data_IF_723556966943
#
_entry.id   IF_723556966943
#
_cell.length_a   1.000
_cell.length_b   1.000
_cell.length_c   1.000
_cell.angle_alpha   90.00
_cell.angle_beta   90.00
_cell.angle_gamma   90.00
#
_symmetry.space_group_name_H-M   'P 1'
#
loop_
_entity.id
_entity.type
_entity.pdbx_description
1 polymer ?
#
# COMPACT_ATOMS: atom_id res chain seq x y z
N UNK A 1 6.87 9.58 21.18
CA UNK A 1 5.56 10.11 20.42
C UNK A 1 4.31 8.85 20.60
N UNK A 2 3.09 8.88 20.69
CA UNK A 2 2.35 8.11 21.17
C UNK A 2 1.80 6.94 20.03
N UNK A 3 1.59 6.04 20.12
CA UNK A 3 1.09 5.12 18.95
C UNK A 3 0.39 5.27 18.32
N UNK A 4 -0.25 6.10 18.27
CA UNK A 4 -1.66 6.06 17.20
C UNK A 4 -0.97 6.44 16.11
N UNK A 5 -0.18 7.51 16.14
CA UNK A 5 0.60 8.03 14.57
C UNK A 5 1.21 7.06 13.92
N UNK A 6 1.70 6.09 14.11
CA UNK A 6 2.84 5.15 13.40
C UNK A 6 1.94 4.59 12.43
N UNK A 7 0.70 3.92 12.29
CA UNK A 7 0.27 3.69 11.34
C UNK A 7 -0.38 4.48 10.31
N UNK A 8 0.11 4.91 9.22
CA UNK A 8 -0.74 5.18 7.85
C UNK A 8 -0.78 4.12 6.79
N UNK A 9 -2.43 3.98 6.66
CA UNK A 9 -2.89 2.92 5.58
C UNK A 9 -2.82 3.86 4.13
N UNK A 10 -2.99 5.50 4.14
CA UNK A 10 -2.54 5.98 3.37
C UNK A 10 -1.69 7.13 3.07
N UNK A 11 -0.74 7.80 2.52
CA UNK A 11 -0.12 9.01 2.22
C UNK A 11 -1.14 10.16 2.44
N UNK A 12 -0.35 11.21 2.90
CA UNK A 12 -1.01 12.47 2.79
C UNK A 12 -1.28 13.25 1.17
N UNK A 13 -0.60 12.99 0.32
CA UNK A 13 -0.58 13.58 -0.79
C UNK A 13 0.87 12.44 -1.62
N UNK A 14 0.89 13.32 -2.95
CA UNK A 14 1.25 12.92 -3.82
C UNK A 14 2.62 13.96 -4.36
N UNK A 15 3.96 14.04 -4.88
CA UNK A 15 4.58 14.96 -4.23
C UNK A 15 5.63 14.68 -5.69
N UNK A 16 5.96 15.94 -6.12
CA UNK A 16 6.84 15.75 -7.24
C UNK A 16 8.19 16.88 -6.57
N UNK A 17 9.10 16.30 -6.74
CA UNK A 17 10.57 17.35 -6.25
C UNK A 17 11.76 16.93 -7.55
N UNK A 18 13.02 17.59 -7.02
CA UNK A 18 14.12 17.53 -7.66
C UNK A 18 15.05 16.65 -7.08
N UNK A 19 16.24 15.78 -7.33
CA UNK A 19 17.23 14.92 -7.00
C UNK A 19 17.89 14.75 -7.88
N UNK A 20 19.17 16.04 -7.61
CA UNK A 20 20.34 15.42 -7.85
C UNK A 20 20.29 16.05 -9.72
N UNK A 21 19.28 16.97 -9.89
CA UNK A 21 18.65 17.12 -11.26
C UNK A 21 18.14 16.25 -11.80
N UNK A 22 17.36 15.62 -11.50
CA UNK A 22 16.37 14.31 -11.87
C UNK A 22 15.41 14.81 -10.94
N UNK A 23 13.88 15.28 -12.23
CA UNK A 23 12.79 15.00 -11.96
C UNK A 23 12.18 13.71 -10.85
N UNK A 24 11.96 13.73 -9.43
CA UNK A 24 11.75 11.94 -8.91
C UNK A 24 9.94 12.75 -8.20
N UNK A 25 9.47 11.67 -8.13
CA UNK A 25 7.76 11.20 -7.55
C UNK A 25 7.93 10.66 -6.13
N UNK A 26 7.46 10.98 -5.39
CA UNK A 26 7.08 9.96 -4.04
C UNK A 26 5.53 10.29 -3.30
N UNK A 27 5.73 9.40 -2.27
CA UNK A 27 4.57 9.88 -1.42
C UNK A 27 5.18 11.01 0.10
N UNK A 28 3.98 11.75 0.35
CA UNK A 28 4.17 12.57 1.27
C UNK A 28 3.34 12.38 2.70
N UNK A 29 3.94 12.41 3.52
CA UNK A 29 3.33 11.95 5.24
C UNK A 29 3.97 13.09 5.84
N UNK A 30 2.71 13.76 6.15
CA UNK A 30 2.92 14.98 7.23
C UNK A 30 3.05 14.64 8.84
N UNK A 31 4.22 15.55 9.37
CA UNK A 31 4.60 15.64 10.19
C UNK A 31 3.62 16.24 11.43
N UNK A 32 2.76 15.23 12.15
CA UNK A 32 1.66 16.08 13.19
C UNK A 32 2.92 15.73 14.44
N UNK A 33 2.65 16.88 15.19
CA UNK A 33 3.52 17.17 16.31
C UNK A 33 2.26 17.52 16.98
N UNK A 34 2.25 17.48 17.81
CA UNK A 34 1.05 18.06 19.17
C UNK A 34 1.12 19.39 19.27
N UNK A 35 -0.31 19.83 18.87
CA UNK A 35 -1.29 21.05 18.85
C UNK A 35 -0.96 22.42 18.10
N UNK A 36 -0.12 22.68 17.18
CA UNK A 36 0.39 24.05 16.59
C UNK A 36 -0.37 23.92 15.44
N UNK A 37 -0.44 24.80 14.59
CA UNK A 37 -1.13 25.18 13.32
C UNK A 37 0.47 24.63 12.43
N UNK A 38 0.31 23.67 12.26
CA UNK A 38 1.96 22.89 11.46
C UNK A 38 2.05 23.39 9.74
N UNK A 39 2.59 23.74 9.08
CA UNK A 39 2.77 24.16 7.69
C UNK A 39 2.29 22.74 7.04
N UNK A 40 2.07 22.81 6.14
CA UNK A 40 1.14 21.42 5.61
C UNK A 40 2.01 20.82 4.81
N UNK A 41 3.21 21.58 4.39
CA UNK A 41 4.50 21.52 3.58
C UNK A 41 5.67 20.29 4.75
N UNK A 42 5.47 20.42 6.05
CA UNK A 42 6.31 19.62 7.16
C UNK A 42 5.91 18.31 7.20
N UNK A 43 6.55 17.41 6.59
CA UNK A 43 6.77 16.11 6.41
C UNK A 43 8.05 15.43 6.13
N UNK A 44 7.39 13.97 5.57
CA UNK A 44 8.48 13.18 5.00
C UNK A 44 8.37 12.62 3.58
N UNK A 45 9.14 12.88 2.55
CA UNK A 45 8.79 12.13 1.25
C UNK A 45 9.21 10.63 1.36
N UNK A 46 8.65 10.49 0.64
CA UNK A 46 8.99 8.67 0.36
C UNK A 46 9.11 8.12 -1.09
N UNK A 47 10.25 8.71 -1.77
CA UNK A 47 10.21 8.23 -3.07
C UNK A 47 10.02 6.75 -3.59
N UNK A 48 8.75 6.54 -4.57
CA UNK A 48 8.63 5.53 -5.70
C UNK A 48 10.22 4.90 -6.09
N UNK A 49 11.17 5.24 -5.94
CA UNK A 49 12.16 4.79 -6.84
C UNK A 49 13.02 3.91 -5.20
N UNK A 50 12.60 2.77 -5.76
CA UNK A 50 13.22 1.68 -4.77
C UNK A 50 14.92 1.77 -4.46
N UNK A 51 15.41 1.70 -5.38
CA UNK A 51 17.00 1.87 -4.50
C UNK A 51 17.45 3.19 -4.60
N UNK A 52 16.65 4.20 -4.20
CA UNK A 52 16.95 5.30 -3.65
C UNK A 52 16.43 4.93 -2.13
N UNK A 53 15.27 4.73 -1.73
CA UNK A 53 14.98 4.18 -0.92
C UNK A 53 15.75 3.18 0.15
N UNK A 54 16.28 2.08 -0.58
CA UNK A 54 17.73 1.35 0.09
C UNK A 54 18.61 2.35 0.25
N UNK A 55 19.46 3.29 -0.67
CA UNK A 55 20.38 4.20 -0.57
C UNK A 55 19.97 5.08 0.98
N UNK A 56 18.91 5.52 1.42
CA UNK A 56 18.44 6.41 2.34
C UNK A 56 18.54 5.12 3.86
N UNK A 57 18.16 3.74 3.63
CA UNK A 57 18.08 3.13 4.72
C UNK A 57 19.70 2.05 5.03
N UNK A 58 20.53 2.26 3.91
CA UNK A 58 21.94 2.31 4.04
C UNK A 58 22.48 3.15 4.98
N UNK A 59 22.66 4.53 4.40
CA UNK A 59 23.02 5.66 5.10
C UNK A 59 22.46 6.26 6.88
N UNK A 60 21.09 5.85 6.76
CA UNK A 60 20.60 5.47 8.01
C UNK A 60 21.88 4.21 9.10
N UNK A 61 21.58 3.38 8.43
CA UNK A 61 22.15 2.10 9.42
C UNK A 61 23.92 2.49 9.49
N UNK A 62 24.45 3.05 8.20
CA UNK A 62 26.18 3.36 8.80
C UNK A 62 26.15 4.58 9.81
N UNK A 63 24.97 5.26 9.37
CA UNK A 63 25.38 6.96 10.55
C UNK A 63 24.82 6.57 11.97
N UNK A 64 23.80 5.70 12.19
CA UNK A 64 23.60 4.97 13.74
C UNK A 64 23.81 3.88 13.64
N UNK A 65 24.31 2.80 13.42
CA UNK A 65 25.14 1.68 13.57
C UNK A 65 23.86 0.57 14.47
N UNK A 66 22.86 1.01 13.42
CA UNK A 66 22.01 -0.39 14.51
C UNK A 66 20.98 -0.71 12.82
N UNK A 67 20.92 -2.08 13.15
CA UNK A 67 20.34 -3.13 11.92
C UNK A 67 18.88 -2.35 11.71
N UNK A 68 18.45 -2.86 10.66
CA UNK A 68 16.34 -2.41 10.50
C UNK A 68 15.93 -2.45 10.93
N UNK A 69 16.24 -3.90 11.88
CA UNK A 69 15.02 -4.32 12.26
C UNK A 69 15.25 -3.91 13.67
N UNK A 70 15.91 -3.75 14.13
CA UNK A 70 16.25 -2.50 15.53
C UNK A 70 15.44 -1.72 15.65
N UNK A 71 15.79 -0.78 14.06
CA UNK A 71 15.02 0.62 13.76
C UNK A 71 13.62 0.62 13.75
N UNK A 72 13.14 -0.40 12.60
CA UNK A 72 11.68 -0.96 12.88
C UNK A 72 10.85 -0.77 14.52
N UNK A 73 11.91 -1.52 15.51
CA UNK A 73 11.43 -1.43 16.61
C UNK A 73 10.82 -0.32 17.31
N UNK A 74 12.00 0.54 16.88
CA UNK A 74 11.68 2.41 17.39
C UNK A 74 10.76 3.06 16.61
N UNK A 75 9.40 2.45 16.09
CA UNK A 75 8.23 3.30 15.65
C UNK A 75 8.66 4.18 14.14
N UNK A 76 9.82 3.63 13.45
CA UNK A 76 10.33 4.74 12.45
C UNK A 76 9.62 4.18 11.70
N UNK A 77 8.76 3.59 10.90
CA UNK A 77 8.44 3.23 9.57
C UNK A 77 8.54 3.83 8.26
N UNK A 78 8.67 5.05 8.39
CA UNK A 78 8.54 5.87 7.28
C UNK A 78 9.73 7.17 7.07
N UNK A 79 10.29 7.54 8.05
CA UNK A 79 11.91 8.11 8.47
C UNK A 79 12.58 7.55 7.62
N UNK A 80 12.85 6.24 7.98
CA UNK A 80 14.51 5.39 7.54
C UNK A 80 14.44 4.94 6.28
N UNK A 81 13.37 5.74 5.33
CA UNK A 81 13.57 5.08 4.14
C UNK A 81 12.86 6.38 3.15
N UNK A 82 12.57 7.77 4.01
CA UNK A 82 11.78 9.14 3.47
C UNK A 82 13.15 10.33 3.41
N UNK A 83 13.38 11.27 2.73
CA UNK A 83 13.66 12.57 2.78
C UNK A 83 12.64 13.23 3.55
N UNK A 84 13.24 14.36 4.08
CA UNK A 84 12.43 15.35 5.27
C UNK A 84 12.64 16.63 4.82
N UNK A 85 10.93 17.26 4.92
CA UNK A 85 11.03 18.83 4.04
C UNK A 85 11.19 20.24 4.96
N UNK A 86 12.36 20.02 5.88
CA UNK A 86 12.25 21.04 6.54
C UNK A 86 13.51 20.64 7.96
N UNK A 87 14.54 21.45 8.01
CA UNK A 87 16.05 21.14 9.13
C UNK A 87 15.10 21.22 10.39
N UNK A 88 13.61 21.55 10.38
CA UNK A 88 13.36 21.48 11.84
C UNK A 88 13.08 20.21 12.53
N UNK A 89 12.82 19.50 11.60
CA UNK A 89 12.15 17.98 11.93
C UNK A 89 13.56 16.88 11.62
N UNK A 90 14.45 17.72 11.19
CA UNK A 90 15.38 16.41 10.54
C UNK A 90 16.13 15.89 11.47
N UNK A 91 16.28 14.49 11.68
CA UNK A 91 17.05 13.85 12.13
C UNK A 91 18.75 13.74 11.40
N UNK A 92 19.71 13.68 12.39
CA UNK A 92 21.36 13.78 11.40
C UNK A 92 21.71 12.60 10.22
N UNK A 93 20.51 12.21 10.05
CA UNK A 93 21.04 10.87 8.65
C UNK A 93 20.18 11.35 7.73
N UNK A 94 18.87 11.72 7.82
CA UNK A 94 17.62 12.59 6.96
C UNK A 94 18.52 13.25 6.20
N UNK A 95 18.13 13.71 4.72
CA UNK A 95 18.35 14.68 3.61
C UNK A 95 17.21 15.89 3.28
N UNK A 96 17.66 17.08 3.51
CA UNK A 96 16.44 17.51 3.37
C UNK A 96 16.10 18.09 1.74
N UNK A 97 14.85 18.13 1.73
CA UNK A 97 14.10 18.22 0.22
C UNK A 97 13.37 19.79 0.46
N UNK A 98 14.15 20.68 0.28
CA UNK A 98 13.20 21.71 0.05
C UNK A 98 12.48 22.30 -0.69
N UNK A 99 12.58 22.01 -1.80
CA UNK A 99 11.62 22.50 -2.82
C UNK A 99 11.17 21.17 -3.66
N UNK A 100 9.70 21.04 -3.43
CA UNK A 100 8.73 19.63 -3.54
C UNK A 100 7.41 20.67 -4.10
N UNK A 101 6.39 19.90 -5.14
CA UNK A 101 4.77 20.34 -5.33
C UNK A 101 4.15 19.25 -5.03
N UNK A 102 3.11 19.23 -4.45
CA UNK A 102 2.08 18.50 -4.63
C UNK A 102 1.11 18.58 -5.63
N UNK A 103 1.36 16.96 -6.21
CA UNK A 103 0.04 16.73 -7.28
C UNK A 103 -0.39 15.73 -7.18
N UNK A 104 -1.69 15.39 -8.15
CA UNK A 104 -2.57 14.95 -7.64
C UNK A 104 -2.56 13.18 -8.29
N UNK A 105 -3.12 12.33 -8.01
CA UNK A 105 -2.85 11.06 -8.32
C UNK A 105 -2.90 10.72 -9.95
N UNK A 106 -3.75 11.63 -10.27
CA UNK A 106 -3.57 11.53 -12.23
C UNK A 106 -2.90 11.90 -12.89
N UNK A 107 -1.51 12.55 -12.18
CA UNK A 107 -0.91 13.56 -12.94
C UNK A 107 0.86 12.83 -12.53
N UNK A 108 0.94 11.91 -11.90
CA UNK A 108 1.76 10.77 -11.70
C UNK A 108 2.21 10.03 -12.62
N UNK A 109 3.56 10.59 -12.88
CA UNK A 109 4.17 9.75 -14.38
C UNK A 109 5.46 8.20 -14.09
N UNK A 110 4.88 8.19 -13.16
CA UNK A 110 5.87 6.80 -12.62
C UNK A 110 4.93 5.65 -12.76
N UNK A 111 5.01 4.87 -13.18
CA UNK A 111 4.10 3.20 -13.21
C UNK A 111 3.88 2.72 -11.88
N UNK A 112 2.59 2.63 -12.32
CA UNK A 112 1.99 1.55 -11.34
C UNK A 112 2.63 0.73 -10.69
N UNK A 113 3.48 -0.43 -11.52
CA UNK A 113 4.10 -1.24 -10.82
C UNK A 113 5.26 -0.46 -9.62
N UNK A 114 5.78 0.31 -10.06
CA UNK A 114 7.23 1.37 -9.17
C UNK A 114 5.85 2.02 -7.82
N UNK A 115 4.89 2.58 -8.17
CA UNK A 115 3.82 3.02 -7.24
C UNK A 115 3.49 1.76 -6.12
N UNK A 116 2.92 0.71 -6.56
CA UNK A 116 2.87 -0.50 -6.07
C UNK A 116 3.51 -1.12 -5.13
N UNK A 117 5.33 -1.30 -5.50
CA UNK A 117 6.29 -1.42 -4.72
C UNK A 117 6.55 -0.59 -3.64
N UNK A 118 6.37 0.83 -3.68
CA UNK A 118 6.58 1.51 -2.57
C UNK A 118 5.55 1.08 -2.02
N UNK A 119 4.11 1.41 -2.03
CA UNK A 119 3.05 1.49 -1.03
C UNK A 119 2.83 -0.01 -0.32
N UNK A 120 2.94 -1.24 -0.84
CA UNK A 120 3.49 -2.48 -0.47
C UNK A 120 4.26 -2.76 0.53
N UNK A 121 5.36 -2.19 0.20
CA UNK A 121 6.58 -2.24 1.35
C UNK A 121 6.18 -1.41 2.29
N UNK A 122 5.76 -0.29 2.64
CA UNK A 122 5.23 0.32 3.59
C UNK A 122 4.07 -0.40 4.61
N UNK A 123 3.38 -1.05 3.76
CA UNK A 123 1.86 -1.76 4.63
C UNK A 123 2.54 -3.04 5.14
N UNK A 124 3.33 -3.67 4.48
CA UNK A 124 4.04 -4.84 5.40
C UNK A 124 4.52 -4.69 6.56
N UNK A 125 5.66 -3.96 6.24
CA UNK A 125 5.97 -3.17 7.54
C UNK A 125 5.30 -2.46 8.52
N UNK A 126 3.92 -1.65 8.21
CA UNK A 126 3.19 -1.87 9.43
C UNK A 126 2.63 -2.87 9.74
N UNK A 127 2.45 -3.85 9.38
CA UNK A 127 1.29 -4.98 9.49
C UNK A 127 2.52 -5.75 10.06
N UNK A 128 3.56 -6.14 10.32
CA UNK A 128 4.40 -7.01 10.71
C UNK A 128 4.86 -6.36 12.29
N UNK A 129 4.97 -5.01 11.89
CA UNK A 129 5.19 -4.08 13.11
C UNK A 129 3.79 -4.15 14.10
N UNK A 130 2.90 -3.99 13.78
CA UNK A 130 1.76 -4.04 14.33
C UNK A 130 1.30 -5.25 15.13
N UNK A 131 1.51 -6.16 14.13
CA UNK A 131 1.61 -7.58 14.63
C UNK A 131 2.06 -8.13 15.91
N UNK A 132 3.63 -7.21 15.98
CA UNK A 132 4.45 -7.88 17.07
C UNK A 132 4.11 -6.82 18.48
N UNK A 133 3.61 -6.22 18.22
CA UNK A 133 3.00 -5.26 19.12
C UNK A 133 1.78 -5.76 19.76
N UNK A 134 0.90 -6.39 19.18
CA UNK A 134 -0.75 -6.87 19.39
C UNK A 134 -1.24 -6.22 19.22
N UNK A 135 -1.13 -5.05 18.10
CA UNK A 135 -2.18 -4.20 18.06
C UNK A 135 -3.69 -4.95 17.77
N UNK A 136 -4.52 -3.97 17.67
CA UNK A 136 -5.95 -4.75 17.75
C UNK A 136 -5.94 -5.18 16.15
N UNK A 137 -6.93 -6.11 16.24
CA UNK A 137 -7.71 -6.31 14.41
C UNK A 137 -7.83 -5.97 13.59
N UNK A 138 -8.46 -5.03 14.05
CA UNK A 138 -9.33 -3.68 13.30
C UNK A 138 -8.27 -2.97 12.40
N UNK A 139 -7.20 -2.10 13.32
CA UNK A 139 -5.74 -1.77 12.36
C UNK A 139 -5.32 -2.42 11.60
N UNK A 140 -4.96 -4.01 12.18
CA UNK A 140 -4.26 -4.94 10.74
C UNK A 140 -4.96 -5.16 10.09
N UNK A 141 -6.01 -5.19 9.85
CA UNK A 141 -7.22 -5.62 8.97
C UNK A 141 -7.55 -4.57 8.06
N UNK A 142 -7.18 -3.02 8.34
CA UNK A 142 -7.50 -1.81 7.61
C UNK A 142 -6.05 -2.06 6.80
N UNK A 143 -4.83 -2.29 7.57
CA UNK A 143 -3.64 -2.57 6.77
C UNK A 143 -3.88 -3.79 5.64
N UNK A 144 -3.66 -4.58 6.03
CA UNK A 144 -3.95 -5.66 5.08
C UNK A 144 -4.74 -5.03 4.19
N UNK A 145 -6.62 -5.01 3.94
CA UNK A 145 -6.74 -4.04 3.13
C UNK A 145 -6.72 -3.37 2.26
N UNK A 146 -5.65 -2.43 2.74
CA UNK A 146 -4.67 -1.35 1.48
C UNK A 146 -3.50 -2.22 1.05
N UNK A 147 -3.11 -3.27 1.49
CA UNK A 147 -1.80 -4.00 1.02
C UNK A 147 -2.73 -4.44 -0.25
N UNK A 148 -3.52 -5.01 -0.08
CA UNK A 148 -4.20 -6.34 -0.86
C UNK A 148 -4.57 -5.39 -2.31
N UNK A 149 -4.93 -4.26 -2.28
CA UNK A 149 -5.02 -2.82 -3.08
C UNK A 149 -4.19 -2.95 -3.92
N UNK A 150 -2.97 -3.16 -3.77
CA UNK A 150 -1.66 -2.49 -4.43
C UNK A 150 -0.58 -3.82 -4.86
N UNK A 151 -0.88 -5.11 -4.32
CA UNK A 151 -0.37 -6.22 -4.79
C UNK A 151 -1.54 -7.05 -5.59
N UNK A 152 -2.86 -6.96 -5.70
CA UNK A 152 -3.60 -7.57 -6.64
C UNK A 152 -4.25 -6.88 -7.84
N UNK A 153 -3.72 -5.56 -8.33
CA UNK A 153 -4.48 -5.41 -9.42
C UNK A 153 -3.66 -5.33 -10.90
N UNK A 154 -2.78 -6.57 -10.97
CA UNK A 154 -2.26 -7.04 -12.28
C UNK A 154 -3.20 -8.51 -12.98
N UNK A 155 -4.02 -8.83 -12.15
CA UNK A 155 -5.45 -9.18 -12.97
C UNK A 155 -6.34 -8.67 -12.80
N UNK A 156 -6.89 -8.19 -13.74
CA UNK A 156 -8.14 -7.70 -14.33
C UNK A 156 -8.69 -9.38 -14.40
N UNK A 157 -9.55 -9.54 -13.78
CA UNK A 157 -10.31 -10.94 -14.23
C UNK A 157 -10.87 -11.06 -15.17
N UNK A 158 -10.78 -11.85 -16.55
CA UNK A 158 -10.65 -11.99 -17.54
C UNK A 158 -12.68 -11.99 -17.14
N UNK A 159 -12.91 -10.96 -17.22
CA UNK A 159 -14.76 -11.13 -17.84
C UNK A 159 -15.42 -11.64 -18.91
N UNK A 160 -15.05 -13.20 -18.72
CA UNK A 160 -15.85 -14.03 -19.44
C UNK A 160 -17.38 -13.80 -18.42
N UNK A 161 -17.96 -13.07 -19.01
CA UNK A 161 -19.37 -13.47 -19.01
C UNK A 161 -20.10 -14.86 -19.25
N UNK A 162 -20.08 -15.80 -18.84
CA UNK A 162 -20.56 -17.10 -18.28
C UNK A 162 -21.45 -17.07 -19.34
N UNK A 163 -21.08 -17.63 -20.49
CA UNK A 163 -22.19 -18.25 -21.52
C UNK A 163 -23.62 -18.67 -20.96
N UNK A 164 -24.91 -18.77 -21.08
CA UNK A 164 -26.06 -18.42 -20.85
C UNK A 164 -26.14 -20.09 -20.40
N UNK A 165 -25.38 -20.79 -20.97
CA UNK A 165 -25.81 -22.21 -20.99
C UNK A 165 -24.80 -23.27 -20.37
N UNK A 166 -23.61 -22.56 -19.60
CA UNK A 166 -22.94 -22.59 -18.36
C UNK A 166 -23.59 -22.06 -16.80
N UNK A 167 -24.33 -20.99 -17.47
CA UNK A 167 -24.82 -20.77 -15.89
C UNK A 167 -25.92 -21.43 -15.54
N UNK A 168 -27.01 -21.99 -16.47
CA UNK A 168 -27.89 -22.39 -16.34
C UNK A 168 -27.98 -24.19 -16.57
N UNK A 169 -26.89 -24.59 -17.00
CA UNK A 169 -26.65 -26.08 -16.95
C UNK A 169 -27.39 -26.89 -15.99
N UNK A 170 -26.85 -26.59 -15.04
CA UNK A 170 -27.63 -27.37 -13.23
C UNK A 170 -29.19 -27.76 -13.93
N UNK A 171 -29.87 -26.21 -14.10
CA UNK A 171 -31.02 -26.54 -14.19
C UNK A 171 -31.72 -27.14 -15.71
N UNK A 172 -30.34 -27.12 -16.73
CA UNK A 172 -30.79 -27.48 -18.06
C UNK A 172 -31.29 -29.66 -17.52
N UNK A 173 -30.36 -29.88 -16.87
CA UNK A 173 -29.97 -31.26 -16.30
C UNK A 173 -30.93 -31.67 -15.66
N UNK A 174 -31.28 -30.91 -14.61
CA UNK A 174 -32.31 -31.61 -13.50
C UNK A 174 -34.00 -31.46 -14.42
N UNK A 175 -34.27 -30.56 -15.13
CA UNK A 175 -35.47 -30.75 -16.41
C UNK A 175 -35.39 -31.65 -17.41
N UNK A 176 -34.05 -31.88 -17.65
CA UNK A 176 -33.77 -33.32 -18.65
C UNK A 176 -33.78 -34.34 -17.73
N UNK A 177 -33.48 -34.33 -16.50
CA UNK A 177 -33.94 -35.66 -15.57
C UNK A 177 -35.48 -36.23 -15.40
N UNK A 178 -36.13 -35.03 -15.54
CA UNK A 178 -37.68 -34.76 -14.85
C UNK A 178 -38.18 -34.99 -16.50
N UNK A 179 -38.20 -35.31 -17.41
CA UNK A 179 -38.43 -35.27 -18.61
C UNK A 179 -38.33 -36.96 -19.13
N UNK A 180 -36.79 -37.51 -18.34
CA UNK A 180 -36.85 -38.84 -18.43
C UNK A 180 -37.30 -39.57 -17.70
N UNK A 181 -37.59 -39.00 -15.91
CA UNK A 181 -38.16 -39.93 -15.41
C UNK A 181 -39.77 -40.21 -15.55
N UNK A 182 -40.54 -38.93 -16.55
CA UNK A 182 -42.07 -38.72 -16.93
C UNK A 182 -41.70 -40.23 -17.71
N UNK A 183 -41.32 -39.96 -18.99
CA UNK A 183 -41.16 -41.35 -20.21
C UNK A 183 -40.97 -42.10 -19.50
N UNK A 184 -39.92 -42.75 -18.72
CA UNK A 184 -39.54 -44.40 -18.14
C UNK A 184 -40.74 -44.42 -17.30
N UNK A 185 -41.57 -43.85 -16.46
CA UNK A 185 -42.61 -43.78 -15.86
C UNK A 185 -43.70 -43.76 -16.57
N UNK A 186 -43.86 -43.25 -17.98
CA UNK A 186 -45.33 -43.55 -18.92
C UNK A 186 -45.08 -44.89 -19.51
N UNK A 187 -43.90 -44.95 -19.84
CA UNK A 187 -43.39 -46.59 -20.54
C UNK A 187 -43.99 -47.73 -19.65
N UNK A 188 -43.55 -47.66 -18.36
CA UNK A 188 -43.48 -48.60 -17.24
C UNK A 188 -45.00 -49.05 -16.42
N UNK A 189 -46.01 -47.65 -16.75
CA UNK A 189 -47.40 -47.66 -16.27
C UNK A 189 -48.43 -47.69 -17.32
N UNK A 190 -47.85 -47.84 -18.46
CA UNK A 190 -48.66 -47.94 -19.90
C UNK A 190 -48.73 -49.43 -20.50
#
# INVERSE_FOLDING_TARGET
>A
MPISNCYQTQPDGYVRFDWRGKPMEGEFYRYESFGAEIDPKLGYIRPFDKALRQQLVDNLQVTQKIDLLKYLAKNDLITCDAFVTSKNIQASYQIVIDHFDFINEDKLVSDKETISHCRADLLQRQYVFGSNLNESKEVLSSINAEYLKWVTPFCTPLRYERTWFIRNRERILRYAAIVILAVMAYIYFS
#
